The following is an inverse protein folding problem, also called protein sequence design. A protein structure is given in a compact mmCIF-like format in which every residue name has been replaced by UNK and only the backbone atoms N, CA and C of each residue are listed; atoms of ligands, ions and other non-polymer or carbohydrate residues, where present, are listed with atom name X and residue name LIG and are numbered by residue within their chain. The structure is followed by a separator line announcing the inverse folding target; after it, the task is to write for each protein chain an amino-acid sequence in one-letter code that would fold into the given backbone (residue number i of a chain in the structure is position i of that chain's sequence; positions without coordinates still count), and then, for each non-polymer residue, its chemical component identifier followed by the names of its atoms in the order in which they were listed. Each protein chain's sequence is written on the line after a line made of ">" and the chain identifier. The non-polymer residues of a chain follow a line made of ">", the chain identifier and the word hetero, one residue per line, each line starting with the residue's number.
data_IF_551625126327
#
_entry.id   IF_551625126327
#
_cell.length_a   1.000
_cell.length_b   1.000
_cell.length_c   1.000
_cell.angle_alpha   90.00
_cell.angle_beta   90.00
_cell.angle_gamma   90.00
#
_symmetry.space_group_name_H-M   'P 1'
#
loop_
_entity.id
_entity.type
_entity.pdbx_description
1 polymer ?
#
# COMPACT_ATOMS: atom_id res chain seq x y z
N UNK A 1 14.60 1.27 -19.13
CA UNK A 1 13.95 1.71 -18.23
C UNK A 1 14.74 0.91 -17.07
N UNK A 2 15.33 1.53 -16.20
CA UNK A 2 15.78 1.44 -15.24
C UNK A 2 14.90 0.68 -14.28
N UNK A 3 15.14 -0.88 -14.05
CA UNK A 3 14.05 -1.28 -12.76
C UNK A 3 14.34 -1.40 -11.62
N UNK A 4 13.63 -0.81 -10.98
CA UNK A 4 14.40 -0.94 -9.03
C UNK A 4 14.87 -2.49 -9.14
N UNK A 5 16.02 -2.39 -8.03
CA UNK A 5 16.22 -3.43 -7.34
C UNK A 5 15.54 -4.58 -6.32
N UNK A 6 14.55 -5.14 -7.17
CA UNK A 6 13.67 -6.05 -6.66
C UNK A 6 14.21 -6.84 -5.11
N UNK A 7 15.59 -6.98 -5.49
CA UNK A 7 16.19 -8.10 -4.31
C UNK A 7 16.63 -7.40 -3.24
N UNK A 8 17.94 -6.48 -3.79
CA UNK A 8 17.72 -5.19 -2.77
C UNK A 8 17.17 -4.86 -1.64
N UNK A 9 15.31 -4.24 -2.40
CA UNK A 9 14.69 -4.07 -1.28
C UNK A 9 14.19 -5.38 -0.78
N UNK A 10 14.15 -6.34 -1.36
CA UNK A 10 13.57 -7.54 -0.20
C UNK A 10 14.41 -7.50 0.79
N UNK A 11 15.94 -8.19 0.56
CA UNK A 11 17.02 -8.24 1.51
C UNK A 11 16.65 -7.23 2.60
N UNK A 12 16.78 -5.64 2.38
CA UNK A 12 16.96 -4.94 3.40
C UNK A 12 15.21 -4.82 4.33
N UNK A 13 13.86 -5.24 3.58
CA UNK A 13 12.59 -5.42 4.09
C UNK A 13 12.91 -6.83 4.86
N UNK A 14 13.57 -7.88 4.23
CA UNK A 14 13.50 -9.19 5.29
C UNK A 14 14.69 -8.72 6.87
N UNK A 15 15.34 -8.09 6.40
CA UNK A 15 16.40 -7.78 7.32
C UNK A 15 16.12 -6.41 8.39
N UNK A 16 15.14 -5.21 7.84
CA UNK A 16 13.85 -4.89 8.32
C UNK A 16 13.46 -5.58 10.01
N UNK A 17 12.31 -6.93 9.25
CA UNK A 17 11.25 -7.50 9.88
C UNK A 17 11.91 -8.19 10.96
N UNK A 18 13.49 -8.83 10.43
CA UNK A 18 14.31 -9.42 11.32
C UNK A 18 14.75 -8.25 12.80
N UNK A 19 14.51 -7.50 12.63
CA UNK A 19 14.99 -6.44 13.80
C UNK A 19 13.65 -6.11 14.72
N UNK A 20 12.40 -6.25 14.12
CA UNK A 20 11.52 -6.11 14.93
C UNK A 20 10.94 -7.11 15.87
N UNK A 21 10.81 -6.98 17.43
CA UNK A 21 11.05 -7.78 18.03
C UNK A 21 10.26 -7.66 19.29
N UNK A 22 9.53 -6.56 19.32
CA UNK A 22 8.68 -5.80 19.96
C UNK A 22 7.14 -6.00 19.97
N UNK A 23 6.19 -5.84 20.83
CA UNK A 23 4.77 -5.87 20.94
C UNK A 23 4.80 -4.30 20.00
N UNK A 24 5.12 -3.65 20.12
CA UNK A 24 5.21 -2.21 19.26
C UNK A 24 5.65 -2.29 17.96
N UNK A 25 6.25 -3.07 17.51
CA UNK A 25 7.20 -3.74 16.09
C UNK A 25 6.22 -3.90 15.23
N UNK A 26 4.49 -4.98 15.82
CA UNK A 26 4.21 -5.54 15.32
C UNK A 26 3.58 -4.64 13.80
N UNK A 27 3.43 -3.93 13.82
CA UNK A 27 2.61 -2.84 12.81
C UNK A 27 4.00 -2.87 11.81
N UNK A 28 5.29 -2.11 12.43
CA UNK A 28 6.53 -2.50 11.07
C UNK A 28 6.36 -3.81 10.33
N UNK A 29 6.63 -5.17 11.31
CA UNK A 29 6.17 -6.18 10.70
C UNK A 29 5.38 -6.64 9.67
N UNK A 30 4.31 -6.01 9.64
CA UNK A 30 3.29 -6.04 8.89
C UNK A 30 3.28 -5.59 7.93
N UNK A 31 4.26 -4.09 7.87
CA UNK A 31 4.30 -3.23 6.65
C UNK A 31 5.93 -3.73 6.18
N UNK A 32 6.66 -4.23 6.47
CA UNK A 32 8.29 -5.48 6.23
C UNK A 32 7.08 -6.22 5.43
N UNK A 33 6.40 -7.30 6.16
CA UNK A 33 5.53 -8.42 5.06
C UNK A 33 4.95 -8.36 4.19
N UNK A 34 4.05 -7.20 3.55
CA UNK A 34 3.22 -6.44 2.76
C UNK A 34 4.61 -6.18 1.87
N UNK A 35 5.61 -5.22 2.35
CA UNK A 35 7.05 -4.96 0.93
C UNK A 35 7.49 -5.98 0.76
N UNK A 36 7.89 -7.12 1.44
CA UNK A 36 8.69 -8.82 1.16
C UNK A 36 7.76 -8.90 0.07
N UNK A 37 6.55 -9.45 0.10
CA UNK A 37 5.07 -10.17 -0.88
C UNK A 37 4.93 -9.22 -2.45
N UNK A 38 5.22 -7.77 -2.04
CA UNK A 38 5.46 -6.53 -3.08
C UNK A 38 6.39 -7.46 -4.00
N UNK A 39 7.82 -7.28 -3.36
CA UNK A 39 8.89 -7.73 -4.18
C UNK A 39 9.07 -9.08 -4.89
N UNK A 40 8.25 -9.89 -4.03
CA UNK A 40 8.16 -11.40 -4.50
C UNK A 40 7.35 -11.35 -5.49
N UNK A 41 6.37 -10.84 -5.34
CA UNK A 41 5.09 -10.96 -6.64
C UNK A 41 5.74 -10.83 -7.79
N UNK A 42 6.40 -9.33 -7.65
CA UNK A 42 6.97 -8.42 -8.61
C UNK A 42 8.37 -9.78 -9.63
N UNK A 43 9.21 -9.87 -8.44
CA UNK A 43 10.58 -10.43 -9.16
C UNK A 43 10.69 -11.80 -8.36
N UNK A 44 9.71 -12.79 -8.43
CA UNK A 44 10.06 -13.97 -7.95
C UNK A 44 11.46 -14.58 -8.43
N UNK A 45 11.99 -14.69 -7.02
CA UNK A 45 13.23 -15.41 -7.01
C UNK A 45 13.68 -16.44 -5.96
N UNK A 46 14.39 -17.62 -5.72
CA UNK A 46 14.69 -18.70 -4.62
C UNK A 46 14.45 -17.47 -3.28
N UNK A 47 15.61 -16.14 -3.60
CA UNK A 47 15.74 -15.76 -2.14
C UNK A 47 14.68 -14.73 -1.94
N UNK A 48 13.87 -14.21 -2.57
CA UNK A 48 13.11 -13.59 -2.39
C UNK A 48 11.92 -14.06 -1.68
N UNK A 49 11.71 -15.50 -2.55
CA UNK A 49 10.46 -16.34 -1.81
C UNK A 49 10.71 -17.02 -0.12
N UNK A 50 12.57 -17.10 0.06
CA UNK A 50 12.69 -17.39 1.72
C UNK A 50 12.69 -16.00 2.09
N UNK A 51 13.33 -15.10 1.72
CA UNK A 51 12.30 -14.13 2.77
C UNK A 51 11.56 -13.33 2.88
N UNK A 52 10.20 -14.11 1.94
CA UNK A 52 9.09 -13.69 1.94
C UNK A 52 8.36 -14.79 3.19
N UNK A 53 8.71 -16.04 3.48
CA UNK A 53 8.17 -16.91 4.09
C UNK A 53 9.02 -16.90 5.87
N UNK A 54 10.63 -16.05 5.48
CA UNK A 54 10.50 -15.62 6.91
C UNK A 54 9.80 -14.99 7.71
N UNK A 55 10.03 -13.81 6.57
CA UNK A 55 8.61 -12.61 7.34
C UNK A 55 7.48 -12.64 7.50
N UNK A 56 6.66 -13.62 6.89
CA UNK A 56 5.36 -14.54 6.86
C UNK A 56 5.44 -14.90 8.50
N UNK A 57 6.59 -16.01 8.65
CA UNK A 57 6.41 -16.96 9.89
C UNK A 57 6.78 -15.90 11.44
N UNK A 58 7.42 -14.90 11.31
CA UNK A 58 7.73 -14.18 12.27
C UNK A 58 6.49 -13.17 12.22
N UNK A 59 5.57 -12.77 11.73
CA UNK A 59 4.67 -11.74 11.49
C UNK A 59 3.28 -12.52 12.47
N UNK A 60 3.42 -14.09 12.04
CA UNK A 60 2.67 -15.37 12.66
C UNK A 60 2.50 -15.60 13.85
N UNK A 61 4.01 -15.49 14.38
CA UNK A 61 4.46 -15.36 15.66
C UNK A 61 4.17 -14.65 16.70
N UNK A 62 4.69 -13.38 16.21
CA UNK A 62 4.22 -11.68 16.94
C UNK A 62 2.86 -11.49 16.92
N UNK A 63 1.56 -12.01 15.74
CA UNK A 63 0.68 -11.40 15.93
C UNK A 63 -0.32 -12.65 16.96
N UNK A 64 0.18 -13.29 17.25
CA UNK A 64 -0.44 -14.68 18.05
C UNK A 64 -0.62 -13.93 19.59
N UNK A 65 1.33 -13.48 19.67
CA UNK A 65 1.33 -12.69 21.03
C UNK A 65 0.91 -11.05 21.55
N UNK A 66 0.48 -10.71 20.43
CA UNK A 66 0.88 -9.14 19.97
C UNK A 66 -0.73 -8.30 19.74
N UNK A 67 -1.11 -9.22 18.82
CA UNK A 67 -2.58 -8.66 18.13
C UNK A 67 -3.60 -7.89 19.22
N UNK A 68 -3.99 -8.71 20.02
CA UNK A 68 -5.08 -7.81 21.19
C UNK A 68 -5.06 -6.84 21.29
N UNK A 69 -3.11 -6.77 22.31
CA UNK A 69 -2.61 -5.44 22.75
C UNK A 69 -3.01 -4.26 21.68
N UNK A 70 -2.02 -4.63 20.05
CA UNK A 70 -2.41 -3.64 19.28
C UNK A 70 -3.86 -3.02 18.62
N UNK A 71 -4.89 -3.92 19.13
CA UNK A 71 -6.00 -3.58 18.78
C UNK A 71 -6.65 -2.66 19.99
N UNK A 72 -6.39 -3.15 21.02
CA UNK A 72 -6.74 -2.36 22.44
C UNK A 72 -6.27 -1.14 22.26
N UNK A 73 -5.07 -0.61 22.09
CA UNK A 73 -4.22 0.71 21.68
C UNK A 73 -5.17 1.44 20.63
N UNK A 74 -5.87 1.13 19.78
CA UNK A 74 -6.50 2.00 18.21
C UNK A 74 -5.11 2.06 17.86
N UNK A 75 -3.61 1.41 17.65
CA UNK A 75 -2.81 2.02 17.13
C UNK A 75 -3.21 0.80 15.61
N UNK A 76 -3.82 0.33 15.35
CA UNK A 76 -4.18 -0.62 14.67
C UNK A 76 -4.46 -0.03 12.70
N UNK A 77 -4.01 -0.37 11.94
CA UNK A 77 -3.88 0.40 10.72
C UNK A 77 -4.72 -1.50 9.81
N UNK A 78 -6.05 -1.08 9.84
CA UNK A 78 -7.30 -2.02 9.41
C UNK A 78 -6.65 -2.82 8.12
N UNK A 79 -6.77 -1.70 7.14
CA UNK A 79 -6.13 -2.45 5.43
C UNK A 79 -4.52 -3.24 5.89
N UNK A 80 -3.79 -2.88 6.40
CA UNK A 80 -2.68 -3.51 6.60
C UNK A 80 -2.86 -4.61 7.05
N UNK A 81 -3.80 -4.67 8.33
CA UNK A 81 -3.68 -6.13 8.92
C UNK A 81 -4.63 -7.12 8.28
N UNK A 82 -5.65 -6.98 7.11
CA UNK A 82 -6.22 -7.28 6.56
C UNK A 82 -5.64 -8.22 5.23
N UNK A 83 -4.62 -7.09 4.84
CA UNK A 83 -3.91 -7.50 3.51
C UNK A 83 -2.99 -8.66 3.76
N UNK A 84 -2.43 -8.47 4.98
CA UNK A 84 -1.42 -9.08 5.88
C UNK A 84 -1.82 -10.72 6.30
N UNK A 85 -2.90 -10.75 6.64
CA UNK A 85 -3.97 -12.09 6.82
C UNK A 85 -4.53 -12.63 5.35
N UNK A 86 -4.61 -12.05 4.34
CA UNK A 86 -4.79 -12.81 3.30
C UNK A 86 -3.53 -13.25 2.48
N UNK A 87 -2.31 -12.24 3.07
CA UNK A 87 -0.82 -13.06 2.66
C UNK A 87 -0.52 -14.34 3.16
N UNK A 88 -0.48 -14.69 4.23
CA UNK A 88 -0.18 -15.44 5.71
C UNK A 88 -1.33 -16.42 5.30
N UNK A 89 -2.94 -16.20 4.73
CA UNK A 89 -3.39 -17.37 4.45
C UNK A 89 -3.33 -18.02 2.86
N UNK A 90 -2.46 -17.10 2.19
CA UNK A 90 -2.17 -18.01 0.64
C UNK A 90 -1.40 -17.97 0.62
N UNK A 91 0.06 -18.39 1.59
CA UNK A 91 1.07 -18.92 2.03
C UNK A 91 0.83 -19.84 3.04
N UNK A 92 -0.72 -20.34 3.32
CA UNK A 92 -0.72 -21.81 4.21
C UNK A 92 -0.32 -21.88 5.47
N UNK A 93 -0.10 -20.11 6.18
CA UNK A 93 -0.41 -20.20 7.43
C UNK A 93 -1.84 -20.09 8.21
N UNK A 94 -1.54 -20.86 9.33
CA UNK A 94 -2.95 -20.59 9.80
C UNK A 94 -3.45 -19.71 10.31
N UNK A 95 -4.48 -19.04 9.80
CA UNK A 95 -5.17 -17.43 10.47
C UNK A 95 -5.20 -17.40 12.15
N UNK A 96 -4.45 -16.03 12.27
CA UNK A 96 -4.55 -15.69 14.21
C UNK A 96 -5.74 -15.63 14.17
N UNK A 97 -6.62 -16.36 15.44
CA UNK A 97 -7.82 -16.21 15.90
C UNK A 97 -8.09 -14.28 15.89
N UNK A 98 -7.03 -13.88 16.73
CA UNK A 98 -7.25 -12.21 16.78
C UNK A 98 -7.36 -11.14 15.29
N UNK A 99 -6.73 -11.69 14.05
CA UNK A 99 -6.81 -11.34 12.80
C UNK A 99 -9.01 -11.60 12.16
N UNK A 100 -8.97 -12.98 12.75
CA UNK A 100 -10.04 -13.44 11.82
C UNK A 100 -11.34 -12.50 12.77
N UNK A 101 -11.22 -12.95 14.00
CA UNK A 101 -12.30 -11.60 14.92
C UNK A 101 -12.25 -10.18 14.21
N UNK A 102 -10.89 -9.99 13.44
CA UNK A 102 -11.24 -8.39 13.46
C UNK A 102 -11.83 -8.10 12.26
N UNK A 103 -11.33 -9.26 11.21
CA UNK A 103 -12.01 -9.06 10.15
C UNK A 103 -13.53 -9.78 10.26
N UNK A 104 -14.45 -10.50 10.91
CA UNK A 104 -15.96 -10.34 11.07
C UNK A 104 -16.03 -9.33 11.95
N UNK A 105 -15.47 -8.52 12.59
CA UNK A 105 -15.83 -7.22 13.45
C UNK A 105 -16.11 -6.13 12.43
N UNK A 106 -14.94 -6.15 11.73
CA UNK A 106 -14.83 -4.86 10.33
C UNK A 106 -15.78 -5.27 9.31
N UNK A 107 -16.10 -6.61 8.90
CA UNK A 107 -17.11 -7.36 8.17
C UNK A 107 -18.84 -6.50 8.85
N UNK A 108 -19.08 -6.87 10.02
CA UNK A 108 -20.02 -6.76 10.78
C UNK A 108 -20.91 -4.99 11.03
N UNK A 109 -18.93 -4.34 10.83
CA UNK A 109 -19.37 -2.82 11.10
C UNK A 109 -19.35 -2.46 9.57
N UNK A 110 -19.48 -3.00 8.91
CA UNK A 110 -19.91 -2.34 7.43
C UNK A 110 -21.30 -2.45 6.97
N UNK A 111 -21.98 -0.93 6.98
CA UNK A 111 -23.55 -0.79 7.06
C UNK A 111 -24.14 -1.63 5.48
N UNK A 112 -25.06 -2.36 6.37
CA UNK A 112 -26.04 -3.18 5.53
C UNK A 112 -26.82 -1.82 4.53
N UNK A 113 -26.13 -2.12 3.03
CA UNK A 113 -27.28 -1.24 2.29
C UNK A 113 -27.09 -1.39 0.64
N UNK A 114 -27.60 -0.88 -0.10
CA UNK A 114 -27.32 -0.89 -1.70
C UNK A 114 -26.01 -0.13 -1.70
N UNK A 115 -25.56 0.56 -1.20
CA UNK A 115 -23.96 1.03 -1.35
C UNK A 115 -23.20 1.51 -0.15
N UNK A 116 -21.59 0.68 -0.25
CA UNK A 116 -20.70 0.83 0.62
C UNK A 116 -20.38 2.14 0.64
N UNK A 117 -20.64 3.07 1.74
CA UNK A 117 -19.58 4.73 1.43
C UNK A 117 -18.05 4.23 1.87
N UNK A 118 -17.77 5.44 1.01
CA UNK A 118 -16.40 5.58 0.28
C UNK A 118 -15.06 5.14 1.30
N UNK A 119 -15.50 5.50 2.59
CA UNK A 119 -14.14 5.19 3.95
C UNK A 119 -14.85 3.76 3.71
N UNK A 120 -15.48 2.81 4.12
CA UNK A 120 -15.64 0.91 3.75
C UNK A 120 -15.41 0.54 2.58
N UNK A 121 -15.09 1.16 1.71
CA UNK A 121 -15.08 0.51 -0.09
C UNK A 121 -13.67 -0.83 0.46
N UNK A 122 -12.29 0.00 0.68
CA UNK A 122 -11.61 -0.73 0.96
C UNK A 122 -11.41 -2.03 1.87
N UNK A 123 -12.33 -1.83 3.15
CA UNK A 123 -12.34 -3.28 4.00
C UNK A 123 -13.20 -3.86 3.42
N UNK A 124 -14.19 -4.04 2.24
CA UNK A 124 -14.83 -5.02 1.73
C UNK A 124 -14.50 -5.06 0.31
N UNK A 125 -13.59 -4.42 -0.01
CA UNK A 125 -12.65 -5.44 -1.27
C UNK A 125 -11.84 -6.22 -0.61
N UNK A 126 -11.17 -6.13 0.28
CA UNK A 126 -10.38 -6.81 1.17
C UNK A 126 -11.15 -8.16 1.86
N UNK A 127 -11.97 -8.09 2.95
CA UNK A 127 -12.79 -8.72 3.25
C UNK A 127 -13.54 -10.23 2.52
N UNK A 128 -13.72 -9.23 0.96
CA UNK A 128 -14.78 -10.22 -0.39
C UNK A 128 -13.44 -10.83 -0.58
N UNK A 129 -12.10 -10.78 -0.61
CA UNK A 129 -11.11 -11.32 -0.94
C UNK A 129 -10.80 -12.42 -0.03
N UNK A 130 -11.12 -11.72 1.17
CA UNK A 130 -10.96 -13.38 2.06
C UNK A 130 -11.94 -14.01 2.43
N UNK A 131 -12.85 -13.86 1.67
CA UNK A 131 -14.23 -14.95 1.81
C UNK A 131 -15.06 -14.56 3.21
N UNK A 132 -15.10 -13.70 3.57
CA UNK A 132 -15.85 -12.30 4.95
C UNK A 132 -17.25 -11.54 4.09
N UNK A 133 -17.03 -11.54 2.83
CA UNK A 133 -18.20 -10.73 1.92
C UNK A 133 -19.39 -11.87 1.79
N UNK A 134 -20.48 -11.29 2.16
CA UNK A 134 -21.68 -11.49 1.81
C UNK A 134 -22.19 -12.07 0.04
N UNK A 135 -20.98 -11.85 -0.89
CA UNK A 135 -21.22 -11.70 -2.36
C UNK A 135 -21.99 -10.71 -3.03
N UNK A 136 -22.30 -9.68 -2.24
CA UNK A 136 -23.04 -8.12 -2.81
C UNK A 136 -22.55 -7.31 -2.31
N UNK A 137 -21.18 -7.46 -2.46
CA UNK A 137 -20.40 -6.40 -2.05
C UNK A 137 -19.56 -5.48 -3.37
N UNK A 138 -20.25 -6.25 -4.85
CA UNK A 138 -19.93 -5.47 -6.18
C UNK A 138 -20.19 -3.70 -5.72
N UNK A 139 -19.25 -3.37 -5.08
CA UNK A 139 -19.23 -1.69 -5.40
C UNK A 139 -19.78 -1.22 -6.55
N UNK A 140 -20.34 -0.81 -7.06
CA UNK A 140 -21.21 -0.35 -8.37
C UNK A 140 -19.74 1.08 -8.22
N UNK A 141 -18.92 1.11 -9.34
CA UNK A 141 -18.14 2.07 -9.07
C UNK A 141 -18.79 3.12 -9.32
N UNK A 142 -18.93 4.21 -8.04
CA UNK A 142 -19.36 5.19 -7.47
C UNK A 142 -18.72 6.24 -8.89
N UNK A 143 -19.47 6.75 -9.93
CA UNK A 143 -18.76 7.65 -10.62
C UNK A 143 -17.83 8.79 -9.67
N UNK A 144 -16.84 9.00 -10.19
CA UNK A 144 -15.91 9.78 -9.87
C UNK A 144 -16.18 11.39 -9.52
N UNK A 145 -16.40 12.44 -8.96
CA UNK A 145 -17.51 13.64 -8.91
C UNK A 145 -16.21 14.58 -9.39
N UNK A 146 -15.88 14.50 -10.74
CA UNK A 146 -15.17 15.34 -11.31
C UNK A 146 -16.02 16.50 -12.16
N UNK A 147 -17.46 16.20 -11.86
CA UNK A 147 -17.94 17.39 -12.60
C UNK A 147 -18.06 18.80 -12.51
N UNK A 148 -16.89 18.97 -10.57
CA UNK A 148 -16.51 20.36 -10.65
C UNK A 148 -15.23 20.80 -10.71
N UNK A 149 -14.49 19.72 -10.57
CA UNK A 149 -12.98 20.23 -10.86
C UNK A 149 -12.31 20.79 -12.03
N UNK A 150 -12.11 22.08 -11.89
CA UNK A 150 -12.11 22.76 -12.78
C UNK A 150 -10.18 22.53 -12.98
N UNK A 151 -9.47 22.68 -14.04
CA UNK A 151 -8.15 21.67 -14.10
C UNK A 151 -7.37 22.73 -13.21
N UNK A 152 -7.32 24.35 -13.31
CA UNK A 152 -6.66 25.35 -12.67
C UNK A 152 -6.50 25.12 -10.92
N UNK A 153 -7.96 24.79 -10.68
CA UNK A 153 -8.36 24.02 -9.06
C UNK A 153 -7.64 23.15 -8.57
N UNK A 154 -7.43 21.58 -9.57
CA UNK A 154 -6.55 20.87 -9.07
C UNK A 154 -5.38 21.04 -8.97
N UNK A 155 -4.45 22.12 -10.03
CA UNK A 155 -2.98 22.59 -9.50
C UNK A 155 -2.89 23.04 -8.46
N UNK A 156 -4.43 24.18 -8.17
CA UNK A 156 -4.01 24.81 -6.80
C UNK A 156 -4.75 24.27 -5.36
N UNK A 157 -4.89 23.24 -5.48
CA UNK A 157 -5.39 22.45 -4.48
C UNK A 157 -4.84 22.04 -3.45
N UNK A 158 -5.10 21.77 -2.01
CA UNK A 158 -4.03 21.68 -0.96
C UNK A 158 -3.73 20.29 -0.97
N UNK A 159 -2.97 19.74 -0.65
CA UNK A 159 -2.74 18.11 -0.55
C UNK A 159 -3.57 17.68 -0.03
N UNK A 160 -4.41 18.03 1.22
CA UNK A 160 -5.38 17.33 1.79
C UNK A 160 -6.84 16.83 1.04
N UNK A 161 -7.05 17.95 0.10
CA UNK A 161 -7.54 18.01 -0.71
C UNK A 161 -7.73 16.98 -2.24
N UNK A 162 -6.38 17.24 -2.16
CA UNK A 162 -5.75 15.85 -3.55
C UNK A 162 -5.56 14.70 -3.11
N UNK A 163 -5.52 14.36 -1.74
CA UNK A 163 -5.54 12.83 -1.28
C UNK A 163 -7.19 12.35 -1.05
N UNK A 164 -7.62 13.53 -0.56
CA UNK A 164 -9.33 13.54 -0.29
C UNK A 164 -9.98 12.85 -2.17
N UNK A 165 -9.40 13.40 -2.92
CA UNK A 165 -9.62 12.97 -4.30
C UNK A 165 -9.15 11.57 -4.72
N UNK A 166 -7.69 11.49 -4.16
CA UNK A 166 -7.48 10.25 -4.65
C UNK A 166 -7.74 8.76 -3.85
N UNK A 167 -8.18 9.47 -3.01
CA UNK A 167 -9.24 8.21 -2.30
C UNK A 167 -10.72 8.23 -2.74
N UNK A 168 -11.08 9.05 -2.99
CA UNK A 168 -12.11 8.63 -3.60
C UNK A 168 -12.24 8.12 -5.34
N UNK A 169 -10.98 8.09 -5.94
CA UNK A 169 -10.78 7.64 -7.10
C UNK A 169 -10.40 5.88 -6.79
N UNK A 170 -9.78 5.53 -5.58
CA UNK A 170 -9.25 4.96 -4.88
C UNK A 170 -10.59 3.78 -4.87
N UNK A 171 -11.96 4.21 -4.17
CA UNK A 171 -12.86 3.59 -3.97
C UNK A 171 -13.53 3.79 -4.75
N UNK A 172 -13.64 4.65 -6.00
CA UNK A 172 -14.63 4.41 -7.04
C UNK A 172 -13.81 3.42 -7.59
N UNK A 173 -12.45 2.76 -7.73
CA UNK A 173 -12.10 1.63 -8.72
C UNK A 173 -11.89 0.32 -8.00
N UNK A 174 -12.24 0.37 -6.73
CA UNK A 174 -12.30 -0.85 -5.86
C UNK A 174 -10.45 -1.13 -5.44
N UNK A 175 -9.72 0.17 -5.24
CA UNK A 175 -8.44 0.37 -4.95
C UNK A 175 -7.71 -0.02 -6.41
N UNK A 176 -8.20 -0.30 -7.79
CA UNK A 176 -7.88 -0.77 -8.67
C UNK A 176 -7.99 -1.90 -9.20
N UNK A 177 -9.07 -2.32 -8.59
CA UNK A 177 -9.32 -4.04 -8.37
C UNK A 177 -10.54 -4.09 -9.87
N UNK A 178 -11.08 -3.13 -10.03
CA UNK A 178 -12.16 -2.36 -11.46
C UNK A 178 -12.09 -1.37 -12.05
N UNK A 179 -12.55 -1.86 -13.29
CA UNK A 179 -11.90 -0.74 -14.53
C UNK A 179 -12.66 0.78 -14.09
N UNK A 180 -12.40 1.95 -13.84
CA UNK A 180 -12.97 2.94 -13.94
C UNK A 180 -14.11 2.99 -14.78
N UNK A 181 -15.26 3.39 -14.01
CA UNK A 181 -16.49 3.29 -14.96
C UNK A 181 -16.46 4.29 -16.44
N UNK A 182 -15.83 5.59 -16.26
CA UNK A 182 -15.42 6.15 -17.09
C UNK A 182 -14.00 6.72 -17.10
N UNK A 183 -13.62 7.72 -18.65
CA UNK A 183 -12.55 7.46 -18.53
C UNK A 183 -12.57 9.33 -18.04
N UNK A 184 -10.91 9.93 -17.67
CA UNK A 184 -11.05 11.06 -17.05
C UNK A 184 -9.61 11.66 -17.52
N UNK A 185 -8.97 11.75 -19.01
CA UNK A 185 -7.47 12.07 -19.35
C UNK A 185 -6.97 13.56 -18.97
N UNK A 186 -7.78 14.74 -19.11
CA UNK A 186 -7.30 15.21 -18.20
C UNK A 186 -6.90 15.80 -16.54
N UNK A 187 -7.92 14.65 -16.18
CA UNK A 187 -7.23 14.45 -14.77
C UNK A 187 -6.28 13.36 -14.62
N UNK A 188 -5.97 12.52 -14.78
CA UNK A 188 -4.89 12.07 -15.10
C UNK A 188 -3.62 12.32 -15.39
N UNK A 189 -3.91 13.60 -16.15
CA UNK A 189 -2.51 14.73 -17.00
C UNK A 189 -2.45 15.36 -15.62
N UNK A 190 -2.97 15.98 -15.30
CA UNK A 190 -3.21 17.16 -14.01
C UNK A 190 -2.37 16.21 -12.23
N UNK A 191 -3.24 14.97 -12.28
CA UNK A 191 -2.90 14.28 -11.65
C UNK A 191 -0.94 13.63 -11.28
N UNK A 192 -0.71 13.84 -12.96
CA UNK A 192 0.44 13.33 -13.05
C UNK A 192 1.63 14.51 -12.81
N UNK A 193 0.95 15.95 -13.28
CA UNK A 193 2.10 17.03 -12.93
C UNK A 193 1.60 17.25 -11.19
N UNK A 194 1.03 17.08 -10.44
CA UNK A 194 0.82 16.91 -9.07
C UNK A 194 1.80 15.88 -8.26
N UNK A 195 1.95 14.62 -9.01
CA UNK A 195 2.77 13.74 -8.55
C UNK A 195 4.10 14.32 -9.20
N UNK A 196 4.29 14.65 -10.19
CA UNK A 196 5.83 15.36 -10.11
C UNK A 196 6.11 16.47 -9.35
N UNK A 197 5.18 17.26 -9.33
CA UNK A 197 5.53 18.77 -8.20
C UNK A 197 5.34 18.16 -7.06
N UNK A 198 5.32 17.07 -6.12
CA UNK A 198 5.29 15.96 -5.24
C UNK A 198 6.57 15.84 -5.09
N UNK A 199 7.10 15.00 -5.86
CA UNK A 199 8.67 14.14 -5.95
C UNK A 199 9.63 15.29 -6.05
N UNK A 200 9.21 16.42 -6.77
CA UNK A 200 10.62 17.49 -6.87
C UNK A 200 10.46 18.36 -4.98
N UNK A 201 9.46 17.93 -4.29
CA UNK A 201 9.48 18.63 -3.14
C UNK A 201 9.94 17.14 -2.07
N UNK A 202 10.30 16.07 -2.80
CA UNK A 202 11.24 14.73 -2.35
C UNK A 202 9.81 14.25 -1.15
N UNK A 203 8.79 14.62 -1.78
CA UNK A 203 7.48 13.58 -1.31
C UNK A 203 7.04 12.58 -1.75
N UNK A 204 8.04 11.53 -1.57
CA UNK A 204 8.15 9.97 -2.53
C UNK A 204 6.98 9.47 -1.99
N UNK A 205 6.12 9.18 -0.82
CA UNK A 205 4.90 8.65 -0.46
C UNK A 205 3.69 9.04 -1.40
N UNK A 206 3.38 10.60 -1.19
CA UNK A 206 1.97 11.06 -1.78
C UNK A 206 2.32 11.21 -3.30
N UNK A 207 3.83 11.37 -4.05
CA UNK A 207 4.07 10.99 -5.41
C UNK A 207 3.80 9.87 -5.74
N UNK A 208 4.21 8.64 -5.16
CA UNK A 208 3.55 7.32 -5.82
C UNK A 208 2.08 6.76 -5.08
N UNK A 209 1.49 7.39 -4.63
CA UNK A 209 0.37 7.52 -4.17
C UNK A 209 -0.51 8.05 -4.87
N UNK A 210 -0.43 9.32 -5.93
CA UNK A 210 -1.20 9.67 -6.92
C UNK A 210 -0.94 9.33 -8.27
N UNK A 211 0.80 9.10 -8.38
CA UNK A 211 0.97 8.00 -9.87
C UNK A 211 -0.10 6.57 -9.72
N UNK A 212 -0.62 6.34 -8.16
CA UNK A 212 -0.94 4.78 -8.25
C UNK A 212 -2.49 5.14 -8.58
N UNK A 213 -3.23 6.21 -7.98
CA UNK A 213 -4.04 7.03 -8.56
C UNK A 213 -4.79 7.19 -10.20
N UNK A 214 -3.49 7.50 -10.65
CA UNK A 214 -3.36 7.43 -12.60
C UNK A 214 -3.30 6.42 -13.04
N UNK A 215 -2.75 5.20 -12.33
CA UNK A 215 -2.77 3.92 -12.90
C UNK A 215 -4.49 3.34 -12.72
N UNK A 216 -5.16 3.77 -11.24
CA UNK A 216 -6.08 3.37 -11.04
C UNK A 216 -7.35 3.95 -12.51
N UNK A 217 -7.14 5.45 -12.94
CA UNK A 217 -8.10 5.72 -13.73
C UNK A 217 -7.70 4.87 -15.34
N UNK A 218 -6.95 4.42 -15.23
CA UNK A 218 -6.72 3.73 -16.74
C UNK A 218 -6.85 4.40 -17.92
N UNK A 219 -6.03 6.22 -17.82
CA UNK A 219 -6.11 6.94 -18.52
C UNK A 219 -4.90 7.73 -18.36
N UNK A 220 -3.49 7.30 -18.31
CA UNK A 220 -2.40 7.90 -18.14
C UNK A 220 -1.70 7.72 -19.63
N UNK A 221 -0.79 8.91 -19.66
CA UNK A 221 0.32 8.92 -20.37
C UNK A 221 1.73 7.72 -20.10
N UNK A 222 1.64 6.67 -20.45
CA UNK A 222 2.52 5.49 -20.48
C UNK A 222 3.79 5.94 -20.22
N UNK A 223 4.21 7.23 -21.48
CA UNK A 223 5.53 7.65 -21.00
C UNK A 223 6.14 8.79 -19.98
N UNK A 224 5.08 9.21 -19.68
CA UNK A 224 5.16 10.44 -18.33
C UNK A 224 5.07 9.48 -17.12
N UNK A 225 4.07 8.33 -17.20
CA UNK A 225 4.40 7.52 -15.99
C UNK A 225 5.97 6.95 -15.89
N UNK A 226 6.34 6.68 -17.17
CA UNK A 226 7.39 5.76 -17.00
C UNK A 226 8.53 6.44 -16.28
N UNK A 227 8.85 7.87 -16.80
CA UNK A 227 9.44 9.15 -16.38
C UNK A 227 9.30 9.01 -15.00
N UNK A 228 8.36 8.87 -14.56
CA UNK A 228 8.11 9.21 -12.55
C UNK A 228 8.05 7.80 -12.06
N UNK A 229 7.59 6.25 -12.46
CA UNK A 229 8.26 5.42 -11.97
C UNK A 229 10.18 5.39 -11.79
N UNK A 230 10.45 5.72 -12.87
CA UNK A 230 12.14 6.23 -12.99
C UNK A 230 11.90 6.76 -12.06
N UNK A 231 11.89 8.06 -11.48
CA UNK A 231 12.33 9.00 -10.80
C UNK A 231 12.46 7.68 -9.51
N UNK A 232 11.34 7.57 -9.06
CA UNK A 232 10.81 6.58 -8.03
C UNK A 232 12.00 5.46 -7.81
N UNK A 233 12.16 4.79 -8.90
CA UNK A 233 13.59 3.56 -8.54
C UNK A 233 14.76 4.46 -8.33
N UNK A 234 15.28 5.57 -8.77
CA UNK A 234 16.29 6.00 -8.95
C UNK A 234 16.50 6.71 -7.07
N UNK A 235 15.42 6.53 -6.51
CA UNK A 235 15.87 7.14 -4.82
C UNK A 235 16.14 5.74 -4.13
N UNK A 236 16.38 4.13 -4.90
CA UNK A 236 16.79 3.23 -4.18
C UNK A 236 18.32 3.60 -3.62
N UNK A 237 18.07 3.58 -2.14
CA UNK A 237 19.40 3.63 -1.63
C UNK A 237 20.51 2.02 -2.17
N UNK A 238 21.60 1.74 -1.88
CA UNK A 238 22.63 0.95 -1.97
C UNK A 238 21.88 -0.69 -0.74
N UNK A 239 21.54 0.13 0.12
CA UNK A 239 20.82 -0.74 1.26
C UNK A 239 19.72 -1.89 0.81
N UNK A 240 18.77 -1.11 -0.51
CA UNK A 240 17.41 -1.43 -0.81
C UNK A 240 16.29 -0.70 -0.55
N UNK A 241 16.61 0.06 1.01
CA UNK A 241 15.41 1.01 1.55
C UNK A 241 15.08 2.41 0.08
N UNK A 242 14.03 2.70 0.43
CA UNK A 242 14.04 3.77 -0.79
C UNK A 242 13.71 5.45 0.17
N UNK A 243 14.70 6.35 -0.45
CA UNK A 243 14.45 7.56 0.21
C UNK A 243 15.67 8.16 0.93
N UNK A 244 16.44 9.39 0.78
CA UNK A 244 17.12 9.93 1.74
C UNK A 244 17.05 10.81 2.78
N UNK A 245 16.56 10.11 3.61
CA UNK A 245 16.15 11.10 4.96
C UNK A 245 17.08 11.42 6.16
N UNK A 246 18.11 11.53 5.32
CA UNK A 246 19.48 11.86 6.51
C UNK A 246 19.37 12.83 7.44
N UNK A 247 18.70 13.52 7.05
CA UNK A 247 18.19 15.34 8.04
C UNK A 247 16.76 15.06 9.10
N UNK A 248 16.20 14.54 8.51
CA UNK A 248 14.63 13.71 9.07
C UNK A 248 15.27 12.56 10.13
N UNK A 249 15.83 11.56 10.00
CA UNK A 249 16.46 10.82 11.00
C UNK A 249 17.49 11.40 11.58
N UNK A 250 18.16 12.37 11.87
CA UNK A 250 19.19 13.14 12.53
C UNK A 250 18.01 13.96 13.38
N UNK A 251 17.25 14.43 12.61
CA UNK A 251 16.15 15.12 13.93
C UNK A 251 15.61 14.55 14.80
N UNK A 252 14.95 13.24 14.45
CA UNK A 252 14.70 12.13 15.14
C UNK A 252 15.37 11.90 16.64
N UNK A 253 16.28 11.56 16.03
CA UNK A 253 17.50 10.82 17.07
C UNK A 253 17.79 12.10 17.98
N UNK A 254 17.67 13.02 17.77
CA UNK A 254 18.37 14.60 18.39
C UNK A 254 16.90 14.72 19.66
N UNK A 255 15.90 14.35 19.31
CA UNK A 255 14.98 14.01 20.03
C UNK A 255 14.85 12.71 21.31
N UNK A 256 15.96 12.16 21.12
CA UNK A 256 15.50 10.65 21.61
C UNK A 256 14.70 9.98 22.16
N UNK A 257 14.00 10.16 20.99
CA UNK A 257 12.65 8.74 20.37
C UNK A 257 13.48 7.38 20.37
N UNK A 258 12.99 6.71 20.75
CA UNK A 258 13.85 5.34 21.09
C UNK A 258 13.44 4.53 19.42
N UNK A 259 12.83 4.85 18.90
CA UNK A 259 12.27 4.42 17.68
C UNK A 259 13.39 4.59 16.65
N UNK A 260 13.74 3.55 15.88
CA UNK A 260 15.07 3.93 14.71
C UNK A 260 14.47 4.32 13.43
N UNK A 261 15.10 5.07 13.14
CA UNK A 261 14.20 6.26 12.28
C UNK A 261 14.07 4.93 10.64
N UNK A 262 15.00 4.00 10.32
CA UNK A 262 14.39 3.14 9.85
C UNK A 262 13.11 2.75 9.54
N UNK A 263 12.65 2.66 10.50
CA UNK A 263 11.29 1.87 10.87
C UNK A 263 10.04 3.18 10.17
N UNK A 264 10.58 4.35 11.14
CA UNK A 264 9.52 5.45 11.11
C UNK A 264 9.32 6.43 9.56
N UNK A 265 10.31 6.28 9.18
CA UNK A 265 10.52 7.23 7.61
C UNK A 265 10.81 6.45 6.89
N UNK A 266 11.69 5.37 6.41
CA UNK A 266 12.72 4.33 5.30
C UNK A 266 10.96 3.34 5.48
N UNK A 267 11.14 2.87 6.07
CA UNK A 267 10.12 1.88 5.93
C UNK A 267 8.30 2.05 4.93
N UNK A 268 7.54 2.60 5.95
CA UNK A 268 6.24 3.44 4.93
C UNK A 268 6.59 3.98 3.48
N UNK A 269 7.63 4.71 2.92
CA UNK A 269 8.15 4.98 1.79
C UNK A 269 8.42 4.04 0.53
N UNK A 270 9.13 3.35 1.19
CA UNK A 270 10.02 2.16 0.65
C UNK A 270 8.84 1.42 -0.14
N UNK A 271 7.61 0.72 0.92
CA UNK A 271 6.33 -0.14 0.50
C UNK A 271 5.53 0.89 0.25
N UNK A 272 5.36 1.76 0.35
CA UNK A 272 4.69 2.84 -0.73
C UNK A 272 4.96 3.06 -1.96
N UNK A 273 6.63 3.15 -2.43
CA UNK A 273 6.72 3.62 -3.74
C UNK A 273 7.14 1.88 -4.06
N UNK A 274 7.37 1.09 -3.50
CA UNK A 274 7.31 -0.51 -4.45
C UNK A 274 5.83 -0.59 -4.70
N UNK A 275 4.92 -0.63 -3.89
CA UNK A 275 3.77 -0.56 -4.38
C UNK A 275 3.23 -0.36 -5.66
N UNK A 276 3.56 1.41 -5.83
CA UNK A 276 3.34 2.26 -6.98
C UNK A 276 3.98 1.66 -8.26
N UNK A 277 5.49 1.35 -7.67
CA UNK A 277 6.46 0.94 -9.13
C UNK A 277 5.54 -0.67 -9.18
N UNK A 278 5.63 -1.58 -8.57
CA UNK A 278 4.46 -2.92 -9.30
C UNK A 278 3.17 -2.65 -9.97
N UNK A 279 2.11 -1.34 -9.44
CA UNK A 279 1.53 -1.73 -10.04
C UNK A 279 1.50 -0.61 -11.76
N UNK A 280 1.88 0.09 -11.78
CA UNK A 280 2.76 1.02 -13.37
C UNK A 280 3.22 -0.07 -13.59
N UNK A 281 4.41 -0.61 -13.30
CA UNK A 281 5.12 -1.58 -14.04
C UNK A 281 4.87 -2.36 -14.49
N UNK A 282 3.69 -3.56 -13.87
CA UNK A 282 2.75 -4.49 -14.28
C UNK A 282 1.33 -3.82 -14.32
N UNK A 283 1.11 -3.33 -15.55
CA UNK A 283 -0.38 -3.05 -16.01
C UNK A 283 -1.38 -4.73 -15.86
N UNK A 284 -2.33 -4.39 -15.26
CA UNK A 284 -3.33 -5.35 -14.47
C UNK A 284 -2.61 -6.20 -13.46
N UNK A 285 -2.15 -5.71 -12.73
CA UNK A 285 -1.40 -6.14 -11.04
C UNK A 285 -1.93 -5.19 -10.40
N UNK A 286 -2.22 -5.29 -9.51
CA UNK A 286 -3.39 -4.83 -8.01
C UNK A 286 -2.79 -5.65 -6.99
N UNK A 287 -2.55 -4.88 -5.84
CA UNK A 287 -2.74 -5.17 -4.49
C UNK A 287 -3.65 -5.91 -3.55
N UNK A 288 -4.62 -4.78 -4.34
CA UNK A 288 -5.85 -5.64 -3.55
C UNK A 288 -6.40 -6.55 -4.01
N UNK A 289 -6.81 -6.82 -5.36
CA UNK A 289 -6.52 -8.28 -6.03
C UNK A 289 -5.79 -8.97 -6.27
N UNK A 290 -4.47 -9.20 -5.82
CA UNK A 290 -3.59 -10.45 -5.84
C UNK A 290 -3.24 -11.07 -4.54
N UNK A 291 -3.35 -10.42 -3.53
CA UNK A 291 -3.09 -10.30 -2.05
C UNK A 291 -3.33 -11.96 -1.71
N UNK A 292 -4.39 -12.58 -2.44
CA UNK A 292 -5.27 -13.63 -1.42
C UNK A 292 -4.27 -14.97 -2.48
N UNK A 293 -3.81 -14.46 -3.40
CA UNK A 293 -3.59 -15.42 -4.79
C UNK A 293 -1.88 -16.04 -4.46
N UNK A 294 -1.74 -17.24 -4.24
CA UNK A 294 -0.52 -17.98 -4.08
C UNK A 294 0.37 -17.53 -5.13
N UNK A 295 1.85 -16.75 -4.92
CA UNK A 295 2.90 -16.75 -5.75
C UNK A 295 2.99 -18.36 -5.97
N UNK A 296 3.52 -18.60 -7.43
CA UNK A 296 4.35 -19.98 -7.82
C UNK A 296 5.50 -19.58 -8.04
#
# INVERSE_FOLDING_TARGET
>A
MAVPSWESATSWLAGTADKCDGPDDLLFLMQASLGTWICHSTAPTADSGQALRRTLHRVASQSQRHMGDLVERGGLNVELALLTHGILTAHGHEADPAMVLLARQVAAAIPAGERVPHNFVAYAVLLDRLGYGTGSWLVAPAPVDAAGLRPMEILSASRERIRRMCSQIASATAWGAVPCARTYPRLSDLLLAVSMQSLSAYDLEFGATVLRTVTYLGAGDPTRMGVIAQFLADQQCEDGSIGFFGIEAAKIAQRGEALCPAHQLSLPTTVGVLWALKEVLRPGSNVFRDFSTPVA
#
